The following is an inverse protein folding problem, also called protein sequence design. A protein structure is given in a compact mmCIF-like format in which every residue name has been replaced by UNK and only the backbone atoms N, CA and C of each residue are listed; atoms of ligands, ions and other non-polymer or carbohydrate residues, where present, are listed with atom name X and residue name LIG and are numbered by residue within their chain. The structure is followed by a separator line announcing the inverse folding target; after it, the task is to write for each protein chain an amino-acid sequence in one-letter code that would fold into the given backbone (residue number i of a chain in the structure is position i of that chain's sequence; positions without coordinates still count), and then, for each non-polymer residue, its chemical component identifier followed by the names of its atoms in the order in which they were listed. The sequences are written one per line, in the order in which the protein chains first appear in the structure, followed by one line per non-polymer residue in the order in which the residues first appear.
data_IF_032360152741
#
_entry.id   IF_032360152741
#
_cell.length_a   1.000
_cell.length_b   1.000
_cell.length_c   1.000
_cell.angle_alpha   90.00
_cell.angle_beta   90.00
_cell.angle_gamma   90.00
#
_symmetry.space_group_name_H-M   'P 1'
#
loop_
_entity.id
_entity.type
_entity.pdbx_description
1 polymer ?
#
# COMPACT_ATOMS: atom_id res chain seq x y z
N UNK A 1 -33.08 74.69 68.60
CA UNK A 1 -33.58 73.93 67.16
C UNK A 1 -32.25 73.73 66.63
N UNK A 2 -32.12 72.29 66.66
CA UNK A 2 -31.51 71.32 66.89
C UNK A 2 -31.61 70.62 65.22
N UNK A 3 -30.48 70.90 63.90
CA UNK A 3 -29.99 70.35 62.81
C UNK A 3 -28.94 69.02 63.03
N UNK A 4 -29.80 68.13 62.88
CA UNK A 4 -29.26 66.42 62.43
C UNK A 4 -28.38 66.36 61.20
N UNK A 5 -27.20 66.51 61.04
CA UNK A 5 -26.20 66.07 59.89
C UNK A 5 -26.29 64.75 59.87
N UNK A 6 -27.02 63.72 59.03
CA UNK A 6 -26.34 62.54 58.60
C UNK A 6 -25.50 62.43 57.90
N UNK A 7 -24.56 62.10 58.38
CA UNK A 7 -22.92 61.37 57.02
C UNK A 7 -24.11 59.82 56.32
N UNK A 8 -23.67 60.36 55.12
CA UNK A 8 -23.96 59.06 54.31
C UNK A 8 -22.59 59.01 53.83
N UNK A 9 -22.52 57.37 54.08
CA UNK A 9 -20.90 56.61 53.91
C UNK A 9 -21.34 55.48 51.81
N UNK A 10 -20.61 56.18 51.32
CA UNK A 10 -21.23 55.29 50.01
C UNK A 10 -19.76 54.14 50.04
N UNK A 11 -20.27 53.08 50.54
CA UNK A 11 -19.48 51.96 49.87
C UNK A 11 -19.47 51.72 48.39
N UNK A 12 -18.31 51.88 48.15
CA UNK A 12 -17.67 51.87 46.83
C UNK A 12 -17.49 49.79 46.83
N UNK A 13 -18.30 49.14 46.25
CA UNK A 13 -17.47 47.61 45.62
C UNK A 13 -17.15 47.37 44.80
N UNK A 14 -15.75 47.15 44.82
CA UNK A 14 -14.50 46.79 43.52
C UNK A 14 -15.10 45.39 43.42
N UNK A 15 -15.94 45.60 42.20
CA UNK A 15 -16.10 44.10 41.44
C UNK A 15 -15.16 43.59 40.61
N UNK A 16 -13.75 42.90 41.65
CA UNK A 16 -12.92 42.27 40.85
C UNK A 16 -13.89 40.90 39.11
N UNK A 17 -13.66 41.51 38.39
CA UNK A 17 -13.80 40.42 37.16
C UNK A 17 -12.48 39.79 36.96
N UNK A 18 -12.96 38.24 37.59
CA UNK A 18 -12.26 37.28 37.48
C UNK A 18 -11.84 37.03 35.55
N UNK A 19 -11.17 37.51 35.08
CA UNK A 19 -10.92 37.27 33.56
C UNK A 19 -10.68 35.37 33.62
N UNK A 20 -11.67 34.68 33.55
CA UNK A 20 -11.28 33.19 33.09
C UNK A 20 -10.66 32.86 31.84
N UNK A 21 -9.74 33.23 31.62
CA UNK A 21 -8.67 32.80 30.19
C UNK A 21 -9.50 31.41 30.17
N UNK A 22 -9.95 31.33 29.54
CA UNK A 22 -10.36 30.03 28.62
C UNK A 22 -9.00 29.43 28.42
N UNK A 23 -8.60 28.29 28.13
CA UNK A 23 -7.52 27.87 27.74
C UNK A 23 -7.57 27.64 26.27
N UNK A 24 -7.15 28.16 25.55
CA UNK A 24 -7.09 28.52 24.40
C UNK A 24 -7.49 27.30 23.60
N UNK A 25 -8.24 26.58 22.90
CA UNK A 25 -8.60 25.36 22.29
C UNK A 25 -7.00 24.92 21.47
N UNK A 26 -6.23 24.28 22.09
CA UNK A 26 -4.83 23.70 21.44
C UNK A 26 -5.42 22.97 20.65
N UNK A 27 -4.74 23.24 19.36
CA UNK A 27 -4.94 22.48 18.04
C UNK A 27 -5.06 20.97 18.67
N UNK A 28 -5.40 19.86 18.64
CA UNK A 28 -4.90 18.62 18.78
C UNK A 28 -4.75 17.75 17.18
N UNK A 29 -3.75 16.38 17.55
CA UNK A 29 -4.36 15.34 16.53
C UNK A 29 -4.91 14.83 16.25
N UNK A 30 -5.24 14.00 14.98
CA UNK A 30 -6.58 13.45 14.53
C UNK A 30 -6.06 12.00 14.11
N UNK A 31 -6.12 11.16 14.76
CA UNK A 31 -5.94 9.57 13.85
C UNK A 31 -7.31 9.36 13.40
N UNK A 32 -7.05 9.33 12.32
CA UNK A 32 -8.31 8.43 10.98
C UNK A 32 -7.95 7.10 11.00
N UNK A 33 -8.44 6.29 11.13
CA UNK A 33 -8.69 4.75 11.36
C UNK A 33 -9.80 4.15 10.32
N UNK A 34 -9.86 2.95 9.86
CA UNK A 34 -10.73 2.35 9.28
C UNK A 34 -12.32 2.47 9.66
N UNK A 35 -12.09 2.04 11.29
CA UNK A 35 -13.20 2.03 11.93
C UNK A 35 -14.08 3.39 12.26
N UNK A 36 -12.88 4.39 12.33
CA UNK A 36 -13.41 5.80 12.76
C UNK A 36 -13.28 6.74 11.90
N UNK A 37 -14.40 6.84 10.80
CA UNK A 37 -13.66 7.97 9.86
C UNK A 37 -13.74 9.89 10.32
N UNK A 38 -14.49 9.77 11.60
CA UNK A 38 -14.24 11.21 12.43
C UNK A 38 -13.51 11.35 13.00
N UNK A 39 -12.68 10.50 13.47
CA UNK A 39 -10.94 10.49 13.88
C UNK A 39 -11.15 10.83 15.33
N UNK A 40 -10.18 10.53 15.90
CA UNK A 40 -9.37 10.42 17.19
C UNK A 40 -9.11 11.22 17.53
N UNK A 41 -9.20 12.60 18.74
CA UNK A 41 -9.11 13.69 18.95
C UNK A 41 -8.33 13.25 19.81
N UNK A 42 -7.14 13.93 19.85
CA UNK A 42 -6.02 14.28 21.22
C UNK A 42 -4.63 14.82 20.92
N UNK A 43 -3.88 14.11 21.64
CA UNK A 43 -1.97 14.73 21.94
C UNK A 43 -1.73 13.76 21.52
N UNK A 44 -0.54 13.23 20.50
CA UNK A 44 0.46 12.45 20.05
C UNK A 44 1.68 12.50 20.80
N UNK A 45 2.05 12.17 21.77
CA UNK A 45 3.41 12.40 22.61
C UNK A 45 4.74 12.14 21.67
N UNK A 46 5.81 12.97 21.71
CA UNK A 46 6.66 12.76 21.27
C UNK A 46 7.41 10.98 20.96
N UNK A 47 7.25 10.47 21.76
CA UNK A 47 8.10 9.04 21.80
C UNK A 47 6.22 8.19 21.39
N UNK A 48 4.94 8.67 21.41
CA UNK A 48 3.63 7.92 20.84
C UNK A 48 3.62 7.00 20.19
N UNK A 49 4.78 7.58 19.47
CA UNK A 49 5.01 6.20 17.81
C UNK A 49 5.39 5.02 17.96
N UNK A 50 4.91 3.65 17.70
CA UNK A 50 6.15 2.81 16.88
C UNK A 50 5.53 2.34 15.66
N UNK A 51 6.53 1.56 15.04
CA UNK A 51 5.96 0.83 13.46
C UNK A 51 4.69 0.32 14.14
N UNK A 52 4.60 -0.42 15.05
CA UNK A 52 3.01 -1.14 15.13
C UNK A 52 2.05 -0.07 15.93
N UNK A 53 2.39 0.60 16.39
CA UNK A 53 0.64 1.29 17.08
C UNK A 53 1.43 2.74 17.59
N UNK A 54 0.11 3.82 17.22
CA UNK A 54 0.17 5.03 17.68
C UNK A 54 -0.25 5.15 19.33
N UNK A 55 -0.04 5.89 20.06
CA UNK A 55 -0.22 6.35 21.31
C UNK A 55 -1.02 7.88 21.24
N UNK A 56 -2.23 8.01 21.53
CA UNK A 56 -2.53 9.23 21.59
C UNK A 56 -3.15 9.94 23.09
N UNK A 57 -2.96 11.06 23.78
CA UNK A 57 -3.71 11.18 24.70
C UNK A 57 -4.49 11.75 24.55
N UNK A 58 -6.20 11.42 25.03
CA UNK A 58 -7.54 11.88 24.63
C UNK A 58 -8.06 12.78 26.37
N UNK A 59 -7.67 13.24 26.72
CA UNK A 59 -7.50 14.17 27.55
C UNK A 59 -7.75 13.14 28.89
N UNK A 60 -5.99 13.02 29.13
CA UNK A 60 -5.59 12.63 30.07
C UNK A 60 -5.57 10.62 29.93
N UNK A 61 -6.45 10.34 29.55
CA UNK A 61 -6.63 8.74 29.29
C UNK A 61 -6.01 8.54 27.62
N UNK A 62 -4.72 7.95 27.83
CA UNK A 62 -3.97 7.29 26.59
C UNK A 62 -4.71 5.81 26.26
N UNK A 63 -5.23 6.29 24.68
CA UNK A 63 -5.42 5.05 23.75
C UNK A 63 -4.39 4.75 22.82
N UNK A 64 -4.16 3.45 22.36
CA UNK A 64 -3.31 2.95 21.49
C UNK A 64 -4.31 2.68 19.97
N UNK A 65 -3.59 2.97 19.25
CA UNK A 65 -4.23 2.23 17.99
C UNK A 65 -3.24 1.68 17.01
N UNK A 66 -3.70 0.14 16.30
CA UNK A 66 -2.88 -0.80 15.27
C UNK A 66 -2.41 0.39 14.49
N UNK A 67 -0.93 0.47 13.91
CA UNK A 67 -0.57 1.35 12.87
C UNK A 67 -1.94 0.55 11.56
N UNK A 68 -1.59 -1.00 11.47
CA UNK A 68 -2.58 -1.41 9.81
C UNK A 68 -4.21 -0.65 10.26
N UNK A 69 -4.36 -0.26 11.30
CA UNK A 69 -5.54 0.46 11.36
C UNK A 69 -5.93 1.76 10.94
N UNK A 70 -4.78 2.65 10.91
CA UNK A 70 -4.67 4.11 10.57
C UNK A 70 -4.60 4.10 9.32
N UNK A 71 -5.68 5.29 8.88
CA UNK A 71 -5.50 5.66 7.35
C UNK A 71 -4.71 6.73 7.45
N UNK A 72 -4.70 7.73 8.08
CA UNK A 72 -3.72 9.14 8.42
C UNK A 72 -3.61 9.70 9.33
N UNK A 73 -3.33 10.32 9.72
CA UNK A 73 -2.99 11.39 10.82
C UNK A 73 -3.29 12.73 10.61
N UNK A 74 -3.91 13.50 10.80
CA UNK A 74 -3.77 14.90 10.76
C UNK A 74 -2.82 15.68 12.07
N UNK A 75 -1.74 16.25 11.65
CA UNK A 75 -0.66 17.05 13.29
C UNK A 75 -1.74 18.21 13.42
N UNK A 76 -2.05 18.79 14.98
CA UNK A 76 -2.22 20.12 15.21
C UNK A 76 -1.33 21.45 14.17
N UNK A 77 -0.48 21.15 13.83
CA UNK A 77 0.38 22.01 13.52
C UNK A 77 0.72 21.76 11.89
N UNK A 78 0.48 21.00 11.13
CA UNK A 78 0.04 20.12 9.78
C UNK A 78 -0.09 21.53 8.55
N UNK A 79 1.00 21.75 8.07
CA UNK A 79 0.97 22.25 7.10
C UNK A 79 -0.09 22.26 5.84
N UNK A 80 -1.09 23.34 5.31
CA UNK A 80 -2.38 22.91 4.71
C UNK A 80 -2.55 22.01 3.64
N UNK A 81 -1.07 22.40 2.43
CA UNK A 81 -0.88 22.10 1.78
C UNK A 81 -0.26 20.05 2.27
N UNK A 82 0.33 19.65 3.27
CA UNK A 82 0.48 18.19 3.95
C UNK A 82 -0.71 17.56 3.91
N UNK A 83 -1.51 18.23 4.65
CA UNK A 83 -3.31 17.94 4.80
C UNK A 83 -3.98 17.27 3.30
N UNK A 84 -3.52 18.28 2.51
CA UNK A 84 -3.90 18.08 0.82
C UNK A 84 -3.63 17.15 -0.01
N UNK A 85 -2.26 16.95 0.38
CA UNK A 85 -1.07 16.06 0.13
C UNK A 85 -1.67 14.50 0.59
N UNK A 86 -2.06 13.97 1.73
CA UNK A 86 -2.72 13.22 2.62
C UNK A 86 -3.88 12.83 2.20
N UNK A 87 -4.65 13.20 1.56
CA UNK A 87 -6.05 13.31 1.20
C UNK A 87 -5.86 12.71 -0.52
N UNK A 88 -5.44 13.38 -0.82
CA UNK A 88 -4.96 13.14 -2.39
C UNK A 88 -4.02 11.97 -2.55
N UNK A 89 -3.25 11.25 -1.55
CA UNK A 89 -2.57 10.04 -1.62
C UNK A 89 -3.37 8.81 -1.23
N UNK A 90 -4.53 9.23 -0.25
CA UNK A 90 -5.53 8.09 -0.14
C UNK A 90 -6.51 7.25 -1.42
N UNK A 91 -6.82 8.81 -1.94
CA UNK A 91 -7.51 8.88 -3.09
C UNK A 91 -6.70 8.27 -4.05
N UNK A 92 -5.60 8.11 -3.86
CA UNK A 92 -4.63 7.51 -5.12
C UNK A 92 -4.45 8.92 -6.31
N UNK A 93 -4.69 9.91 -6.04
CA UNK A 93 -4.50 11.21 -7.13
C UNK A 93 -2.81 11.65 -6.60
N UNK A 94 -1.49 10.66 -6.63
CA UNK A 94 -0.58 10.84 -6.79
C UNK A 94 0.24 12.42 -7.45
N UNK A 95 0.25 12.77 -8.42
CA UNK A 95 0.15 13.80 -9.39
C UNK A 95 0.14 15.02 -8.36
N UNK A 96 -1.27 15.13 -8.32
CA UNK A 96 -1.84 16.03 -7.44
C UNK A 96 -1.17 16.20 -5.97
N UNK A 97 -0.98 15.24 -5.29
CA UNK A 97 -0.16 14.96 -3.86
C UNK A 97 1.66 15.59 -4.67
N UNK A 98 1.54 15.27 -5.29
CA UNK A 98 3.51 15.65 -5.70
C UNK A 98 2.82 16.99 -6.08
N UNK A 99 1.99 17.99 -6.29
CA UNK A 99 2.33 19.01 -6.54
C UNK A 99 2.05 20.04 -4.93
N UNK A 100 1.50 19.52 -4.37
CA UNK A 100 1.30 19.66 -3.20
C UNK A 100 2.30 19.67 -2.10
N UNK A 101 3.11 18.51 -2.24
CA UNK A 101 4.26 18.62 -1.38
C UNK A 101 5.33 19.55 -2.10
N UNK A 102 5.13 19.41 -3.03
CA UNK A 102 6.52 20.28 -3.34
C UNK A 102 6.51 21.66 -2.81
N UNK A 103 5.44 22.00 -2.37
CA UNK A 103 5.44 23.08 -1.39
C UNK A 103 5.82 23.26 -0.43
N UNK A 104 5.75 22.20 0.29
CA UNK A 104 6.48 21.64 1.55
C UNK A 104 8.27 22.00 1.75
N UNK A 105 8.83 22.40 2.56
CA UNK A 105 10.24 22.71 2.55
C UNK A 105 10.45 21.73 4.30
N UNK A 106 11.21 20.99 4.46
CA UNK A 106 11.04 19.86 5.41
C UNK A 106 11.71 20.74 6.59
N UNK A 107 12.98 21.76 5.79
CA UNK A 107 13.53 22.39 6.62
C UNK A 107 13.21 23.15 7.33
N UNK A 108 12.03 23.69 7.16
CA UNK A 108 11.22 24.61 7.94
C UNK A 108 9.79 24.02 8.84
N UNK A 109 10.07 22.76 9.12
CA UNK A 109 8.53 21.88 9.66
C UNK A 109 9.32 21.62 11.25
N UNK A 110 9.09 22.41 11.99
CA UNK A 110 9.37 22.25 13.72
C UNK A 110 9.22 20.86 14.37
N UNK A 111 7.94 20.35 14.09
CA UNK A 111 7.41 19.24 14.84
C UNK A 111 7.95 18.30 14.07
N UNK A 112 8.56 16.93 15.00
CA UNK A 112 9.30 15.82 14.15
C UNK A 112 8.40 14.61 13.47
N UNK A 113 7.18 14.95 14.36
CA UNK A 113 6.44 13.77 13.81
C UNK A 113 5.37 14.37 12.40
N UNK A 114 5.36 15.38 12.39
CA UNK A 114 5.02 16.71 10.96
C UNK A 114 6.03 16.38 10.00
N UNK A 115 7.43 16.63 10.48
CA UNK A 115 8.33 16.39 9.25
C UNK A 115 8.82 15.16 8.88
N UNK A 116 8.79 14.05 9.72
CA UNK A 116 9.02 12.84 9.33
C UNK A 116 7.36 11.95 8.16
N UNK A 117 6.00 12.78 8.44
CA UNK A 117 5.33 12.19 7.31
C UNK A 117 5.39 13.65 6.15
N UNK A 118 5.88 14.22 5.92
CA UNK A 118 6.51 15.55 5.20
C UNK A 118 7.56 14.74 4.15
N UNK A 119 8.30 13.84 4.87
CA UNK A 119 9.21 13.48 4.30
C UNK A 119 9.01 12.17 3.53
N UNK A 120 7.96 11.31 4.53
CA UNK A 120 7.57 9.84 4.13
C UNK A 120 6.77 10.22 2.71
N UNK A 121 5.85 11.29 2.45
CA UNK A 121 4.34 11.43 2.09
C UNK A 121 5.53 11.91 0.43
N UNK A 122 6.71 13.07 0.44
CA UNK A 122 7.19 12.95 -0.74
C UNK A 122 8.31 12.25 -1.45
N UNK A 123 8.36 10.90 -0.33
CA UNK A 123 8.71 9.43 -0.91
C UNK A 123 8.08 8.50 -1.37
N UNK A 124 7.20 8.55 -1.17
CA UNK A 124 6.40 7.67 -1.56
C UNK A 124 5.28 7.81 -2.41
N UNK A 125 5.02 8.99 -2.57
CA UNK A 125 4.28 9.56 -3.56
C UNK A 125 5.11 9.46 -4.93
N UNK A 126 5.99 9.58 -4.82
CA UNK A 126 7.25 9.89 -5.92
C UNK A 126 7.33 8.27 -6.32
N UNK A 127 7.79 7.13 -5.29
CA UNK A 127 7.81 5.78 -5.39
C UNK A 127 6.31 5.17 -6.04
N UNK A 128 4.97 5.46 -5.84
CA UNK A 128 3.91 5.42 -6.23
C UNK A 128 3.74 5.48 -7.69
N UNK A 129 4.08 6.91 -8.36
CA UNK A 129 4.24 7.53 -9.50
C UNK A 129 5.68 7.04 -10.90
N UNK A 130 6.27 6.71 -9.73
CA UNK A 130 7.32 5.06 -10.49
C UNK A 130 7.04 4.15 -10.66
N UNK A 131 6.08 3.80 -9.84
CA UNK A 131 5.95 1.83 -10.31
C UNK A 131 4.74 2.21 -11.34
N UNK A 132 3.83 3.63 -11.03
CA UNK A 132 2.39 2.86 -12.19
C UNK A 132 2.67 3.96 -13.32
N UNK A 133 3.24 5.28 -13.41
CA UNK A 133 2.93 5.69 -14.59
C UNK A 133 4.78 5.71 -15.21
N UNK A 134 5.50 5.21 -14.64
CA UNK A 134 6.94 5.44 -15.23
C UNK A 134 7.89 6.36 -14.24
N UNK A 135 9.01 6.61 -14.62
CA UNK A 135 9.59 7.27 -13.30
C UNK A 135 11.35 6.95 -13.36
N UNK A 136 11.93 7.17 -12.88
CA UNK A 136 13.19 7.00 -12.16
C UNK A 136 13.30 5.86 -11.02
N UNK A 137 12.56 4.19 -11.03
CA UNK A 137 12.56 3.85 -9.66
C UNK A 137 13.45 3.48 -8.84
N UNK A 138 14.56 3.89 -9.49
CA UNK A 138 15.90 3.94 -8.67
C UNK A 138 16.32 5.22 -7.76
N UNK A 139 16.26 5.97 -8.20
CA UNK A 139 15.44 7.26 -7.46
C UNK A 139 14.69 7.15 -6.00
N UNK A 140 13.32 7.11 -7.06
CA UNK A 140 12.35 6.71 -5.98
C UNK A 140 12.38 5.64 -4.92
N UNK A 141 13.65 4.52 -5.08
CA UNK A 141 13.66 3.82 -3.80
C UNK A 141 14.99 4.35 -2.82
N UNK A 142 15.56 4.94 -3.30
CA UNK A 142 16.64 5.28 -3.07
C UNK A 142 16.43 6.49 -1.82
N UNK A 143 15.22 7.60 -2.34
CA UNK A 143 14.35 8.31 -1.90
C UNK A 143 13.68 7.93 -0.20
N UNK A 144 12.70 6.93 -0.57
CA UNK A 144 12.22 5.61 0.62
C UNK A 144 12.76 5.22 1.33
N UNK A 145 14.24 4.61 0.86
CA UNK A 145 15.09 3.96 1.54
C UNK A 145 15.54 4.31 2.76
N UNK A 146 15.81 6.29 2.57
CA UNK A 146 16.52 6.98 3.94
C UNK A 146 15.78 7.15 4.56
N UNK A 147 13.83 7.53 4.22
CA UNK A 147 12.84 7.50 5.16
C UNK A 147 12.77 6.32 6.06
N UNK A 148 12.90 4.80 5.13
CA UNK A 148 12.86 3.66 6.06
C UNK A 148 13.75 3.05 6.91
N UNK A 149 15.35 3.81 6.73
CA UNK A 149 16.00 3.55 7.25
C UNK A 149 16.43 4.84 9.04
N UNK A 150 16.06 5.42 8.85
CA UNK A 150 15.93 6.55 9.67
C UNK A 150 14.84 6.86 10.21
N UNK A 151 13.93 6.41 9.95
CA UNK A 151 12.72 6.70 10.87
C UNK A 151 11.95 4.93 11.66
N UNK A 152 12.51 3.67 11.60
CA UNK A 152 12.14 2.49 12.21
C UNK A 152 11.07 2.24 13.02
N UNK A 153 10.76 3.62 13.71
CA UNK A 153 9.78 3.76 14.56
C UNK A 153 8.46 4.42 14.34
N UNK A 154 8.06 4.84 12.94
CA UNK A 154 7.59 5.34 11.88
C UNK A 154 5.92 4.48 11.52
N UNK A 155 5.11 4.83 12.22
CA UNK A 155 3.73 4.00 11.69
C UNK A 155 3.67 3.80 10.14
N UNK A 156 4.36 4.68 9.32
CA UNK A 156 4.17 4.24 8.14
C UNK A 156 5.53 3.05 7.63
N UNK A 157 6.21 2.90 8.57
CA UNK A 157 7.60 1.74 8.21
C UNK A 157 7.25 0.67 7.92
N UNK A 158 6.47 -0.46 7.56
CA UNK A 158 5.51 -1.42 6.97
C UNK A 158 5.41 -1.13 5.78
N UNK A 159 4.45 0.34 5.52
CA UNK A 159 4.16 0.01 4.37
C UNK A 159 5.20 1.00 3.25
N UNK A 160 6.26 1.78 3.89
CA UNK A 160 7.69 1.85 3.27
C UNK A 160 8.54 0.33 2.72
N UNK A 161 8.20 -0.56 3.70
CA UNK A 161 9.22 -1.60 3.24
C UNK A 161 8.22 -2.08 2.36
N UNK A 162 6.84 -2.38 2.25
CA UNK A 162 6.23 -3.02 0.89
C UNK A 162 6.49 -2.01 -0.42
N UNK A 163 6.33 -1.21 -0.03
CA UNK A 163 6.36 -0.26 -1.07
C UNK A 163 8.11 -0.41 -2.14
N UNK A 164 9.17 -0.74 -0.83
CA UNK A 164 10.41 -0.98 -1.27
C UNK A 164 10.82 -2.58 -1.89
N UNK A 165 10.22 -2.70 -1.54
CA UNK A 165 10.01 -4.31 -1.69
C UNK A 165 9.61 -4.57 -3.58
N UNK A 166 8.33 -3.62 -3.91
CA UNK A 166 7.59 -3.54 -5.08
C UNK A 166 9.06 -2.86 -6.19
N UNK A 167 9.46 -1.40 -5.50
CA UNK A 167 10.21 -0.71 -6.55
C UNK A 167 11.09 -1.49 -7.10
N UNK A 168 11.89 -2.57 -5.94
CA UNK A 168 12.93 -3.51 -5.89
C UNK A 168 12.32 -4.46 -6.91
N UNK A 169 11.16 -5.28 -6.96
CA UNK A 169 10.95 -5.87 -8.26
C UNK A 169 11.39 -5.50 -9.30
N UNK A 170 10.33 -3.98 -9.33
CA UNK A 170 10.38 -3.65 -10.76
C UNK A 170 11.20 -3.00 -11.35
N UNK A 171 12.62 -3.00 -10.99
CA UNK A 171 13.98 -2.91 -10.94
C UNK A 171 14.96 -4.14 -11.03
N UNK A 172 14.39 -5.53 -11.06
CA UNK A 172 14.95 -6.78 -11.04
C UNK A 172 15.65 -7.02 -9.81
N UNK A 173 16.20 -6.33 -8.85
CA UNK A 173 16.77 -6.38 -7.46
C UNK A 173 15.91 -7.56 -6.61
N UNK A 174 15.92 -8.42 -6.91
CA UNK A 174 14.75 -9.47 -6.12
C UNK A 174 15.62 -9.65 -4.98
N UNK A 175 16.63 -9.46 -4.85
CA UNK A 175 17.60 -10.03 -3.23
C UNK A 175 17.17 -8.66 -2.64
N UNK A 176 17.14 -7.29 -2.66
CA UNK A 176 16.92 -6.63 -2.16
C UNK A 176 15.07 -6.86 -1.77
N UNK A 177 14.13 -7.04 -2.98
CA UNK A 177 12.66 -6.97 -2.76
C UNK A 177 12.57 -8.32 -1.40
N UNK A 178 13.16 -9.09 -1.34
CA UNK A 178 13.81 -10.62 -0.44
C UNK A 178 13.53 -9.50 1.17
N UNK A 179 14.72 -8.86 1.21
CA UNK A 179 15.17 -8.65 2.16
C UNK A 179 13.45 -7.24 2.68
N UNK A 180 13.15 -6.81 2.42
CA UNK A 180 12.25 -5.42 2.53
C UNK A 180 10.48 -6.69 2.73
N UNK A 181 9.88 -7.94 1.96
CA UNK A 181 9.39 -8.71 1.64
C UNK A 181 9.55 -9.32 3.61
N UNK A 182 11.02 -10.05 4.05
CA UNK A 182 11.34 -10.40 4.89
C UNK A 182 10.98 -10.14 6.36
N UNK A 183 11.34 -10.67 7.03
CA UNK A 183 11.32 -10.72 8.62
C UNK A 183 11.64 -9.25 9.57
N UNK A 184 12.72 -8.31 8.43
CA UNK A 184 13.13 -7.19 9.11
C UNK A 184 12.95 -6.01 8.54
N UNK A 185 11.31 -5.89 7.51
CA UNK A 185 10.50 -5.50 6.56
C UNK A 185 9.13 -5.72 7.29
N UNK A 186 8.33 -5.98 5.86
CA UNK A 186 6.72 -6.45 6.21
C UNK A 186 6.32 -7.30 6.52
N UNK A 187 7.46 -8.40 6.89
CA UNK A 187 7.16 -9.89 6.85
C UNK A 187 7.23 -9.93 8.48
N UNK A 188 8.15 -9.17 9.50
CA UNK A 188 8.49 -8.13 10.66
C UNK A 188 6.83 -7.99 11.40
N UNK A 189 6.31 -7.41 10.57
CA UNK A 189 4.78 -6.84 11.21
C UNK A 189 4.03 -7.90 12.29
N UNK A 190 3.47 -7.02 13.47
CA UNK A 190 2.82 -8.12 14.35
C UNK A 190 1.54 -8.58 14.00
N UNK A 191 1.03 -8.13 12.94
CA UNK A 191 0.08 -8.58 12.47
C UNK A 191 0.27 -9.86 11.32
N UNK A 192 -1.02 -11.14 11.67
CA UNK A 192 -0.94 -12.52 10.85
C UNK A 192 -1.43 -11.81 8.68
N UNK A 193 -2.00 -11.11 9.21
CA UNK A 193 -2.70 -10.16 7.30
C UNK A 193 -0.97 -10.23 6.57
N UNK A 194 -0.73 -8.98 7.74
CA UNK A 194 0.79 -8.54 6.85
C UNK A 194 1.64 -9.73 6.41
N UNK A 195 1.86 -10.54 7.46
CA UNK A 195 2.88 -11.65 7.27
C UNK A 195 2.37 -12.38 5.70
N UNK A 196 1.20 -12.85 5.95
CA UNK A 196 0.87 -13.08 4.91
C UNK A 196 0.84 -12.70 3.21
N UNK A 197 0.44 -11.12 3.66
CA UNK A 197 1.20 -10.27 2.55
C UNK A 197 2.86 -10.18 1.81
N UNK A 198 2.87 -10.42 2.77
CA UNK A 198 4.70 -10.34 2.39
C UNK A 198 4.81 -11.85 2.51
N UNK A 199 4.22 -12.72 2.27
CA UNK A 199 4.86 -13.93 2.26
C UNK A 199 4.49 -14.46 0.64
N UNK A 200 3.36 -13.77 0.26
CA UNK A 200 2.54 -14.00 -1.23
C UNK A 200 3.16 -12.91 -2.15
N UNK A 201 3.83 -11.53 -1.68
CA UNK A 201 4.69 -10.61 -2.16
C UNK A 201 6.15 -11.36 -2.53
N UNK A 202 6.71 -11.70 -1.42
CA UNK A 202 7.68 -12.74 -1.67
C UNK A 202 7.31 -13.76 -2.73
N UNK A 203 6.50 -14.95 -2.62
CA UNK A 203 6.32 -15.93 -3.63
C UNK A 203 6.39 -15.57 -4.81
N UNK A 204 5.66 -14.43 -5.60
CA UNK A 204 6.03 -13.50 -6.40
C UNK A 204 7.27 -13.22 -7.42
N UNK A 205 8.19 -12.73 -6.50
CA UNK A 205 9.41 -11.30 -5.94
C UNK A 205 9.98 -12.97 -6.54
N UNK A 206 10.27 -14.39 -6.42
CA UNK A 206 10.90 -15.53 -6.22
C UNK A 206 10.56 -16.02 -7.86
N UNK A 207 9.37 -16.33 -8.11
CA UNK A 207 8.57 -16.46 -9.64
C UNK A 207 9.43 -15.64 -10.63
N UNK A 208 9.45 -14.27 -10.42
CA UNK A 208 9.46 -13.18 -11.45
C UNK A 208 11.57 -13.23 -11.57
N UNK A 209 11.99 -13.83 -10.13
CA UNK A 209 13.61 -14.38 -10.37
C UNK A 209 13.76 -15.58 -11.00
N UNK A 210 12.54 -16.29 -11.35
CA UNK A 210 12.99 -17.81 -11.44
C UNK A 210 13.04 -18.92 -10.91
N UNK A 211 12.99 -18.31 -9.44
CA UNK A 211 13.50 -19.57 -8.58
C UNK A 211 11.95 -19.95 -7.60
N UNK A 212 11.43 -21.07 -8.52
CA UNK A 212 10.32 -21.77 -8.65
C UNK A 212 10.30 -22.53 -7.23
N UNK A 213 10.91 -22.97 -7.11
CA UNK A 213 10.79 -24.01 -5.94
C UNK A 213 10.79 -23.32 -4.37
N UNK A 214 11.51 -22.18 -4.58
CA UNK A 214 11.58 -21.30 -3.04
C UNK A 214 10.31 -20.73 -3.30
N UNK A 215 9.69 -19.88 -4.22
CA UNK A 215 8.21 -19.19 -4.44
C UNK A 215 7.44 -20.63 -4.05
N UNK A 216 7.10 -21.98 -4.61
CA UNK A 216 6.29 -22.82 -3.90
C UNK A 216 6.19 -22.83 -2.55
N UNK A 217 7.58 -23.48 -1.62
CA UNK A 217 7.24 -23.08 -0.70
C UNK A 217 6.69 -21.87 0.35
N UNK A 218 7.31 -20.60 -0.62
CA UNK A 218 6.51 -19.35 0.06
C UNK A 218 5.24 -19.25 0.54
N UNK A 219 4.54 -19.36 -1.19
CA UNK A 219 3.22 -19.98 -1.40
C UNK A 219 2.35 -21.22 -0.34
N UNK A 220 3.00 -22.29 -0.10
CA UNK A 220 2.74 -22.99 0.84
C UNK A 220 2.47 -22.91 2.07
N UNK A 221 3.72 -22.00 2.85
CA UNK A 221 3.41 -21.56 4.39
C UNK A 221 2.28 -20.37 4.24
N UNK A 222 2.14 -19.32 2.76
CA UNK A 222 0.85 -18.25 3.04
C UNK A 222 -0.50 -19.07 2.89
N UNK A 223 -0.61 -20.45 1.96
CA UNK A 223 -1.65 -21.29 1.77
C UNK A 223 -1.77 -21.72 3.14
N UNK A 224 -1.07 -22.64 3.87
CA UNK A 224 -1.16 -23.23 5.00
C UNK A 224 -1.20 -22.68 6.34
N UNK A 225 -1.27 -21.29 6.19
CA UNK A 225 -1.55 -20.50 7.41
C UNK A 225 -2.78 -21.19 8.18
N UNK A 226 -2.83 -20.73 9.91
CA UNK A 226 -4.03 -20.91 10.34
C UNK A 226 -4.95 -20.02 10.40
N UNK A 227 -4.46 -19.17 9.54
CA UNK A 227 -5.82 -17.68 10.27
C UNK A 227 -6.54 -17.79 9.53
N UNK A 228 -7.93 -17.25 9.53
CA UNK A 228 -9.32 -17.95 9.20
C UNK A 228 -10.17 -16.71 9.54
N UNK A 229 -10.00 -15.55 8.27
CA UNK A 229 -10.62 -14.51 8.81
C UNK A 229 -10.83 -14.02 7.06
N UNK A 230 -11.66 -13.29 6.69
CA UNK A 230 -12.31 -12.95 4.96
C UNK A 230 -10.54 -12.67 4.09
N UNK A 231 -10.07 -11.75 4.67
CA UNK A 231 -8.63 -10.84 4.08
C UNK A 231 -7.82 -12.37 4.15
N UNK A 232 -7.25 -13.12 4.83
CA UNK A 232 -6.37 -14.69 5.35
C UNK A 232 -6.82 -15.22 3.74
N UNK A 233 -8.20 -15.82 3.96
CA UNK A 233 -9.04 -16.36 3.01
C UNK A 233 -8.61 -16.20 1.74
N UNK A 234 -8.55 -14.69 1.31
CA UNK A 234 -8.19 -14.24 -0.46
C UNK A 234 -6.78 -14.74 -0.19
N UNK A 235 -5.92 -13.90 0.53
CA UNK A 235 -4.43 -14.06 0.60
C UNK A 235 -4.09 -15.66 -0.05
N UNK A 236 -5.09 -16.43 0.87
CA UNK A 236 -4.96 -18.13 0.90
C UNK A 236 -4.98 -18.46 -0.78
N UNK A 237 -5.98 -18.00 -1.04
CA UNK A 237 -6.15 -18.36 -2.49
C UNK A 237 -5.51 -17.67 -3.43
N UNK A 238 -5.16 -16.97 -3.53
CA UNK A 238 -3.89 -15.76 -4.33
C UNK A 238 -2.67 -16.71 -4.21
N UNK A 239 -2.21 -17.30 -2.73
CA UNK A 239 -0.88 -18.43 -2.67
C UNK A 239 -1.18 -19.44 -3.81
N UNK A 240 -2.28 -20.16 -3.41
CA UNK A 240 -2.78 -21.17 -4.40
C UNK A 240 -2.80 -21.45 -5.99
N UNK A 241 -3.20 -20.02 -6.41
CA UNK A 241 -2.47 -19.49 -7.83
C UNK A 241 -1.55 -19.47 -8.17
N UNK A 242 -0.42 -18.66 -6.74
CA UNK A 242 1.04 -18.73 -7.10
C UNK A 242 1.77 -20.01 -7.61
N UNK A 243 0.92 -20.90 -6.37
CA UNK A 243 1.47 -22.39 -6.43
C UNK A 243 1.21 -23.11 -7.57
N UNK A 244 0.44 -23.23 -8.06
CA UNK A 244 0.00 -23.56 -9.83
C UNK A 244 0.67 -23.13 -10.24
N UNK A 245 1.02 -21.98 -10.30
CA UNK A 245 1.90 -21.91 -11.39
C UNK A 245 3.30 -22.18 -11.59
N UNK A 246 4.00 -22.49 -10.31
CA UNK A 246 5.28 -22.78 -10.30
C UNK A 246 5.19 -24.35 -10.73
N UNK A 247 4.13 -25.09 -10.63
CA UNK A 247 3.83 -26.54 -10.87
C UNK A 247 3.93 -26.27 -12.53
N UNK A 248 3.69 -25.61 -13.01
CA UNK A 248 4.01 -25.19 -14.49
C UNK A 248 4.86 -25.27 -14.58
N UNK A 249 6.19 -24.29 -14.03
CA UNK A 249 7.50 -23.86 -14.18
C UNK A 249 8.43 -25.35 -13.72
N UNK A 250 7.91 -25.93 -13.06
CA UNK A 250 8.71 -27.13 -12.99
C UNK A 250 8.33 -28.45 -13.13
N UNK A 251 7.57 -28.52 -14.62
CA UNK A 251 7.09 -29.57 -15.63
C UNK A 251 6.08 -30.17 -15.28
N UNK A 252 5.15 -29.44 -14.43
CA UNK A 252 3.96 -30.43 -13.86
C UNK A 252 2.76 -29.16 -14.59
N UNK A 253 2.43 -29.07 -15.59
CA UNK A 253 1.37 -27.99 -16.26
C UNK A 253 -0.09 -28.40 -15.81
N UNK A 254 -0.51 -30.43 -15.58
CA UNK A 254 -1.57 -30.23 -15.18
C UNK A 254 -1.95 -30.54 -14.11
N UNK A 255 -1.28 -30.57 -13.34
CA UNK A 255 -1.66 -29.78 -11.42
C UNK A 255 -1.48 -28.75 -11.64
N UNK A 256 -1.40 -27.66 -12.23
CA UNK A 256 -1.27 -26.52 -12.15
C UNK A 256 -2.51 -26.10 -13.02
N UNK A 257 -3.35 -27.10 -14.12
CA UNK A 257 -4.01 -26.38 -14.48
C UNK A 257 -5.32 -27.10 -13.84
N UNK A 258 -5.29 -28.49 -13.08
CA UNK A 258 -6.54 -28.75 -12.45
C UNK A 258 -6.92 -27.82 -10.75
N UNK A 259 -5.85 -27.18 -10.57
CA UNK A 259 -5.53 -26.51 -9.26
C UNK A 259 -6.08 -25.26 -9.77
N UNK A 260 -6.28 -24.37 -10.57
CA UNK A 260 -6.37 -23.36 -11.20
C UNK A 260 -8.09 -23.37 -12.05
N UNK A 261 -8.39 -24.11 -12.01
CA UNK A 261 -10.45 -24.83 -12.88
C UNK A 261 -10.59 -24.68 -11.69
N UNK A 262 -10.24 -25.61 -10.75
CA UNK A 262 -11.04 -25.95 -9.63
C UNK A 262 -11.01 -24.58 -8.29
N UNK A 263 -9.79 -23.52 -8.58
CA UNK A 263 -10.31 -22.42 -7.95
C UNK A 263 -11.27 -20.95 -8.70
N UNK A 264 -10.91 -21.17 -10.00
CA UNK A 264 -12.22 -20.63 -11.21
C UNK A 264 -13.70 -21.22 -10.55
N UNK A 265 -13.91 -22.25 -10.89
CA UNK A 265 -15.06 -22.79 -10.54
C UNK A 265 -15.58 -22.80 -8.80
N UNK A 266 -14.85 -22.61 -8.38
CA UNK A 266 -15.25 -22.59 -6.58
C UNK A 266 -15.43 -20.83 -6.34
N UNK A 267 -14.91 -19.94 -6.79
CA UNK A 267 -15.04 -18.64 -6.10
C UNK A 267 -15.94 -17.68 -7.41
N UNK A 268 -16.26 -16.94 -6.81
CA UNK A 268 -17.30 -15.71 -7.44
C UNK A 268 -16.41 -14.36 -8.15
N UNK A 269 -15.97 -14.73 -9.30
CA UNK A 269 -15.03 -13.33 -9.68
C UNK A 269 -15.98 -11.80 -9.62
N UNK A 270 -17.01 -11.79 -9.00
CA UNK A 270 -17.51 -10.37 -8.45
C UNK A 270 -16.80 -9.90 -7.56
N UNK A 271 -16.38 -10.89 -6.56
CA UNK A 271 -16.10 -10.53 -5.32
C UNK A 271 -14.67 -10.58 -5.33
N UNK A 272 -13.47 -11.16 -6.62
CA UNK A 272 -12.12 -11.18 -6.32
C UNK A 272 -11.85 -11.17 -7.77
N UNK A 273 -12.09 -9.91 -8.73
CA UNK A 273 -12.00 -10.23 -9.78
C UNK A 273 -10.27 -10.38 -10.20
N UNK A 274 -9.55 -10.07 -8.84
CA UNK A 274 -8.24 -9.67 -9.15
C UNK A 274 -7.66 -11.53 -8.88
N UNK A 275 -8.28 -12.56 -8.23
CA UNK A 275 -7.99 -13.54 -8.05
C UNK A 275 -8.30 -14.47 -9.54
N UNK A 276 -9.05 -13.97 -10.30
CA UNK A 276 -9.86 -14.59 -11.54
C UNK A 276 -8.25 -14.11 -12.67
N UNK A 277 -8.07 -12.67 -12.54
CA UNK A 277 -7.27 -12.03 -13.05
C UNK A 277 -5.41 -12.81 -12.92
N UNK A 278 -5.03 -13.37 -11.98
CA UNK A 278 -4.09 -14.29 -11.69
C UNK A 278 -4.38 -15.42 -12.20
N UNK A 279 -5.18 -16.26 -11.64
CA UNK A 279 -5.88 -17.27 -12.47
C UNK A 279 -5.98 -17.69 -13.63
N UNK A 280 -6.43 -16.98 -14.61
CA UNK A 280 -6.30 -17.44 -15.72
C UNK A 280 -4.37 -16.58 -16.31
N UNK A 281 -3.93 -15.82 -15.95
CA UNK A 281 -2.34 -15.60 -16.48
C UNK A 281 -1.67 -17.02 -16.05
N UNK A 282 -2.13 -17.69 -14.71
CA UNK A 282 -1.45 -18.52 -14.71
C UNK A 282 -1.94 -20.09 -15.71
N UNK A 283 -3.51 -20.26 -15.29
CA UNK A 283 -3.48 -21.28 -16.52
C UNK A 283 -3.18 -20.63 -18.24
N UNK A 284 -3.08 -19.38 -18.71
CA UNK A 284 -2.27 -19.38 -19.99
C UNK A 284 -0.87 -19.31 -19.66
N UNK A 285 0.01 -19.14 -18.88
CA UNK A 285 1.67 -20.06 -18.43
C UNK A 285 1.18 -21.52 -19.12
N UNK A 286 0.26 -22.14 -17.85
CA UNK A 286 0.12 -23.28 -17.93
C UNK A 286 -0.23 -24.27 -19.26
N UNK A 287 -0.88 -23.57 -20.60
CA UNK A 287 -1.00 -24.27 -21.11
C UNK A 287 0.27 -23.66 -22.36
N UNK A 288 0.96 -22.25 -22.42
CA UNK A 288 2.19 -22.22 -22.62
C UNK A 288 3.44 -23.45 -22.60
N UNK A 289 3.29 -23.91 -21.03
CA UNK A 289 4.05 -25.11 -21.13
C UNK A 289 3.94 -26.54 -21.79
N UNK A 290 2.69 -26.55 -21.92
CA UNK A 290 1.97 -27.69 -22.71
C UNK A 290 2.19 -27.54 -24.55
N UNK A 291 2.69 -26.50 -24.71
CA UNK A 291 2.42 -26.01 -26.18
C UNK A 291 1.47 -25.78 -26.79
N UNK A 292 0.75 -25.40 -26.16
CA UNK A 292 -1.08 -24.83 -26.54
C UNK A 292 -0.96 -23.64 -26.55
N UNK A 293 -0.63 -23.00 -27.35
CA UNK A 293 -1.12 -21.53 -27.74
C UNK A 293 -2.15 -20.52 -27.83
N UNK A 294 -3.07 -21.81 -28.41
CA UNK A 294 -4.68 -20.93 -28.19
C UNK A 294 -5.32 -21.03 -27.00
N UNK A 295 -5.09 -21.61 -26.02
CA UNK A 295 -5.56 -21.93 -24.95
C UNK A 295 -4.73 -20.95 -23.99
N UNK A 296 -3.40 -20.45 -24.13
CA UNK A 296 -3.02 -19.69 -23.72
C UNK A 296 -3.56 -18.30 -23.48
N UNK A 297 -3.80 -18.04 -25.27
CA UNK A 297 -4.46 -17.13 -25.45
C UNK A 297 -5.72 -16.58 -25.31
N UNK A 298 -6.50 -17.71 -25.06
CA UNK A 298 -8.41 -17.21 -24.59
C UNK A 298 -7.93 -17.15 -23.00
N UNK A 299 -7.16 -17.46 -22.56
CA UNK A 299 -6.77 -17.51 -20.98
C UNK A 299 -6.35 -16.20 -20.60
N UNK A 300 -5.09 -15.66 -21.39
CA UNK A 300 -4.55 -14.16 -21.16
C UNK A 300 -5.54 -13.26 -21.60
N UNK A 301 -6.48 -13.25 -22.90
CA UNK A 301 -7.90 -12.53 -23.21
C UNK A 301 -9.02 -12.29 -22.19
N UNK A 302 -9.34 -13.85 -21.55
CA UNK A 302 -10.14 -13.44 -19.99
C UNK A 302 -9.63 -12.07 -19.31
N UNK A 303 -8.06 -12.26 -18.55
CA UNK A 303 -7.77 -11.30 -18.40
C UNK A 303 -7.64 -10.13 -18.84
N UNK A 304 -7.26 -9.71 -19.90
CA UNK A 304 -7.58 -8.44 -20.70
C UNK A 304 -8.81 -7.65 -20.76
N UNK A 305 -9.97 -8.64 -21.26
CA UNK A 305 -11.43 -8.40 -21.26
C UNK A 305 -12.28 -8.00 -20.12
N UNK A 306 -12.07 -9.32 -19.03
CA UNK A 306 -12.91 -8.98 -17.91
C UNK A 306 -12.47 -8.98 -16.49
N UNK A 307 -11.11 -9.47 -16.51
CA UNK A 307 -10.37 -8.86 -15.11
C UNK A 307 -9.19 -7.72 -14.98
N UNK A 308 -9.12 -7.11 -15.89
CA UNK A 308 -8.41 -5.91 -15.89
C UNK A 308 -7.76 -5.02 -14.59
N UNK A 309 -8.61 -5.28 -14.12
CA UNK A 309 -8.38 -4.26 -12.28
C UNK A 309 -6.91 -4.76 -11.29
N UNK A 310 -6.52 -5.70 -11.86
CA UNK A 310 -5.32 -6.18 -11.08
C UNK A 310 -4.30 -5.42 -12.40
N UNK A 311 -3.59 -4.41 -11.96
CA UNK A 311 -2.79 -3.40 -12.94
C UNK A 311 -1.62 -4.64 -13.06
N UNK A 312 -0.70 -5.27 -12.14
CA UNK A 312 0.39 -5.93 -12.56
C UNK A 312 -0.12 -7.11 -13.66
N UNK A 313 -1.55 -8.26 -13.14
CA UNK A 313 -1.67 -9.54 -13.86
C UNK A 313 -2.48 -8.76 -15.17
N UNK A 314 -2.86 -7.57 -15.29
CA UNK A 314 -3.16 -7.12 -16.71
C UNK A 314 -1.86 -6.58 -17.38
N UNK A 315 -0.87 -6.28 -16.50
CA UNK A 315 -0.14 -5.53 -17.53
C UNK A 315 1.08 -7.01 -17.93
N UNK A 316 1.22 -8.15 -17.08
CA UNK A 316 1.67 -9.30 -17.79
C UNK A 316 0.56 -10.30 -19.21
N UNK A 317 -0.54 -9.81 -18.57
CA UNK A 317 -1.63 -10.07 -19.71
C UNK A 317 -1.13 -9.70 -21.41
N UNK A 318 -1.21 -8.72 -20.99
CA UNK A 318 -1.05 -7.56 -22.11
C UNK A 318 0.53 -8.21 -23.04
N UNK A 319 1.88 -8.06 -22.28
CA UNK A 319 2.74 -8.75 -22.27
C UNK A 319 2.76 -10.00 -23.06
N UNK A 320 2.00 -11.08 -22.53
CA UNK A 320 2.05 -12.72 -23.43
C UNK A 320 1.11 -12.03 -24.45
N UNK A 321 -0.21 -11.54 -24.63
CA UNK A 321 -1.00 -11.81 -25.54
C UNK A 321 0.13 -10.46 -26.88
N UNK A 322 0.65 -9.76 -26.87
CA UNK A 322 1.76 -8.94 -27.62
C UNK A 322 2.37 -10.78 -28.12
N UNK A 323 3.11 -11.20 -27.80
CA UNK A 323 4.14 -11.91 -28.38
C UNK A 323 3.16 -13.06 -29.15
N UNK A 324 2.21 -13.86 -28.22
CA UNK A 324 0.86 -14.84 -28.83
C UNK A 324 0.27 -13.82 -30.13
N UNK A 325 0.35 -13.43 -30.20
CA UNK A 325 -0.79 -12.34 -31.57
C UNK A 325 0.60 -12.57 -32.77
N UNK A 326 1.59 -12.14 -32.21
CA UNK A 326 2.89 -12.15 -33.31
C UNK A 326 3.10 -13.85 -33.31
N UNK A 327 3.12 -14.79 -33.09
CA UNK A 327 3.51 -15.86 -33.29
C UNK A 327 2.09 -16.83 -34.08
N UNK A 328 1.14 -15.99 -33.61
CA UNK A 328 -0.07 -16.57 -34.65
C UNK A 328 -0.86 -15.84 -35.53
N UNK A 329 0.42 -15.05 -35.97
CA UNK A 329 0.23 -14.18 -37.84
C UNK A 329 -0.98 -13.21 -37.15
N UNK A 330 -0.90 -12.78 -36.31
CA UNK A 330 -2.05 -11.15 -36.07
C UNK A 330 -1.09 -10.44 -35.48
N UNK A 331 -0.18 -10.02 -36.12
CA UNK A 331 0.87 -8.47 -35.99
C UNK A 331 0.20 -7.41 -35.46
N UNK A 332 -1.06 -7.40 -36.54
CA UNK A 332 -1.66 -5.77 -36.09
C UNK A 332 -2.37 -5.96 -34.51
N UNK A 333 -2.66 -6.81 -33.78
CA UNK A 333 -3.33 -7.21 -32.36
C UNK A 333 -2.02 -7.56 -31.46
N UNK A 334 -1.13 -8.12 -32.10
CA UNK A 334 0.24 -8.10 -31.04
C UNK A 334 0.67 -6.32 -31.10
N UNK A 335 0.66 -5.27 -31.82
CA UNK A 335 0.96 -3.95 -31.57
C UNK A 335 0.17 -3.53 -31.31
N UNK A 336 -1.48 -3.85 -31.09
CA UNK A 336 -2.61 -3.19 -29.93
C UNK A 336 -1.96 -3.03 -28.73
N UNK A 337 -1.19 -4.56 -28.53
CA UNK A 337 -1.79 -5.25 -27.39
C UNK A 337 -0.44 -4.33 -26.26
N UNK A 338 0.95 -4.20 -27.12
CA UNK A 338 2.31 -3.47 -26.70
C UNK A 338 1.85 -1.87 -26.49
N UNK A 339 1.21 -1.29 -27.39
CA UNK A 339 0.97 0.20 -27.30
C UNK A 339 -0.03 0.85 -25.66
N UNK A 340 -1.29 -0.86 -25.78
CA UNK A 340 -2.38 -0.52 -24.58
C UNK A 340 -0.81 -0.96 -23.20
N UNK A 341 -0.14 -2.15 -23.30
CA UNK A 341 0.92 -1.81 -22.04
C UNK A 341 1.41 -0.64 -21.79
N UNK A 342 2.28 -0.43 -22.99
CA UNK A 342 2.78 1.31 -22.83
C UNK A 342 2.41 2.21 -22.35
N UNK A 343 0.97 2.46 -22.63
CA UNK A 343 0.24 3.14 -22.72
C UNK A 343 -0.10 3.48 -21.16
N UNK A 344 -0.31 2.57 -20.42
CA UNK A 344 -1.50 2.19 -19.24
C UNK A 344 -0.36 1.69 -18.16
N UNK A 345 0.96 1.08 -18.28
CA UNK A 345 1.84 0.20 -17.42
C UNK A 345 2.90 0.53 -17.59
N UNK A 346 3.56 1.62 -18.48
CA UNK A 346 5.24 1.84 -18.93
C UNK A 346 5.49 1.76 -17.09
N UNK A 347 5.52 1.93 -16.27
CA UNK A 347 6.31 1.72 -14.79
C UNK A 347 6.06 0.64 -14.66
N UNK A 348 5.78 -0.68 -15.49
CA UNK A 348 5.15 -1.85 -15.05
C UNK A 348 7.00 -3.18 -15.34
N UNK A 349 7.67 -3.73 -14.76
CA UNK A 349 8.56 -4.67 -14.81
C UNK A 349 7.71 -5.41 -16.68
N UNK A 350 6.30 -5.88 -16.74
CA UNK A 350 6.32 -6.45 -18.33
C UNK A 350 6.53 -5.27 -19.09
N UNK A 351 6.48 -3.87 -19.03
CA UNK A 351 6.31 -2.72 -20.27
C UNK A 351 8.09 -3.21 -20.45
N UNK A 352 9.05 -3.27 -19.83
CA UNK A 352 10.43 -3.31 -20.04
C UNK A 352 10.99 -4.88 -20.81
N UNK A 353 10.63 -5.47 -20.56
CA UNK A 353 10.76 -7.25 -20.93
C UNK A 353 10.05 -7.19 -22.60
N UNK A 354 11.05 -7.47 -23.38
CA UNK A 354 10.94 -7.76 -24.79
C UNK A 354 9.90 -9.14 -25.10
#
# INVERSE_FOLDING_TARGET
MSFSTRSLLIATAVAFAAVVLSPSAQAQDIIYTLTKKAGNRGNIPPDGMTAAEVSIDMAGVVRKFPANEIIKIAYAEDPSELVSARNLTVDKNYNSAKDQLAKIDPAKVERDLVKQDVIFYKAFVEAKLALTEGGNKSDAASALNKFYTKYPKSYHFYEAAETLGDLSVAIGRFDLAAGYYGDTGLGGAPWPEYKLKAGLAMGRALVLAGKFDDASKAFETVAGSGENNSEANALKQHAIVGKAQCLAETGKPDEGIAILNDIVAKNDPQLDGKLFARAYNALGNCYLKQSKPKDALMSFLKTDLLFFTDSDAHAEALSKLAKLWDETGHADRGTEARNKLRERYSGSAWATKP
#
